data_IF_355208621589
#
_entry.id   IF_355208621589
#
_cell.length_a   1.000
_cell.length_b   1.000
_cell.length_c   1.000
_cell.angle_alpha   90.00
_cell.angle_beta   90.00
_cell.angle_gamma   90.00
#
_symmetry.space_group_name_H-M   'P 1'
#
loop_
_entity.id
_entity.type
_entity.pdbx_description
1 polymer ?
#
# COMPACT_ATOMS: atom_id res chain seq x y z
N UNK A 1 -2.82 6.72 -11.43
CA UNK A 1 -2.22 7.50 -11.98
C UNK A 1 -0.82 7.96 -11.60
N UNK A 2 0.41 7.47 -13.07
CA UNK A 2 1.49 7.49 -13.07
C UNK A 2 1.88 8.56 -13.57
N UNK A 3 3.21 8.90 -12.77
CA UNK A 3 4.33 10.50 -13.04
C UNK A 3 5.39 10.04 -13.29
N UNK A 4 6.04 10.96 -13.75
CA UNK A 4 7.36 10.57 -13.65
C UNK A 4 8.09 10.57 -12.37
N UNK A 5 9.74 10.67 -12.14
CA UNK A 5 10.22 10.94 -11.06
C UNK A 5 9.23 12.39 -10.07
N UNK A 6 9.43 12.05 -9.16
CA UNK A 6 9.07 13.20 -8.68
C UNK A 6 10.71 13.93 -8.26
N UNK A 7 10.74 15.20 -8.66
CA UNK A 7 11.82 16.21 -8.72
C UNK A 7 12.30 15.67 -7.34
N UNK A 8 13.64 16.16 -6.69
CA UNK A 8 14.10 16.63 -5.57
C UNK A 8 13.71 17.81 -5.20
N UNK A 9 13.15 18.48 -5.52
CA UNK A 9 12.55 20.02 -5.67
C UNK A 9 10.97 19.81 -4.86
N UNK A 10 10.67 18.43 -4.80
CA UNK A 10 8.93 18.29 -4.90
C UNK A 10 8.77 18.52 -3.38
N UNK A 11 7.81 19.09 -2.74
CA UNK A 11 7.13 19.65 -1.69
C UNK A 11 6.36 18.26 -1.19
N UNK A 12 5.74 17.41 -2.19
CA UNK A 12 4.59 16.07 -1.80
C UNK A 12 5.32 14.76 -1.78
N UNK A 13 6.97 14.70 -1.59
CA UNK A 13 7.56 13.69 -1.47
C UNK A 13 8.22 13.04 0.16
N UNK A 14 8.14 12.74 0.98
CA UNK A 14 8.27 12.47 2.40
C UNK A 14 7.51 13.60 3.12
N UNK A 15 6.08 13.99 2.56
CA UNK A 15 5.06 14.85 3.25
C UNK A 15 4.64 13.83 4.45
N UNK A 16 3.90 13.29 3.64
CA UNK A 16 3.60 12.08 4.93
C UNK A 16 4.70 11.48 5.86
N UNK A 17 5.74 11.38 5.63
CA UNK A 17 6.69 10.42 6.12
C UNK A 17 7.03 9.97 7.42
N UNK A 18 5.38 10.32 8.46
CA UNK A 18 5.38 10.28 9.57
C UNK A 18 4.63 8.72 9.10
N UNK A 19 4.29 8.24 8.32
CA UNK A 19 3.54 6.95 7.59
C UNK A 19 4.11 6.69 6.43
N UNK A 20 4.98 6.68 5.79
CA UNK A 20 5.91 6.41 5.08
C UNK A 20 6.19 4.93 5.88
N UNK A 21 6.20 4.13 4.56
CA UNK A 21 6.82 2.74 4.06
C UNK A 21 7.99 2.35 3.38
N UNK A 22 9.12 1.76 4.12
CA UNK A 22 10.32 1.81 3.10
C UNK A 22 10.46 0.43 2.72
N UNK A 23 10.93 0.10 1.30
CA UNK A 23 10.90 -1.62 0.87
C UNK A 23 11.95 -1.19 0.27
N UNK A 24 13.44 -1.74 0.52
CA UNK A 24 14.33 -1.67 -0.09
C UNK A 24 15.10 -2.86 -0.45
N UNK A 25 16.61 -2.90 -1.48
CA UNK A 25 17.21 -4.28 -1.05
C UNK A 25 17.92 -4.99 0.13
N UNK A 26 17.91 -4.33 1.09
CA UNK A 26 18.22 -4.54 2.14
C UNK A 26 17.91 -3.43 3.22
N UNK A 27 17.65 -4.47 4.58
CA UNK A 27 17.35 -3.79 5.65
C UNK A 27 18.55 -2.53 6.32
N UNK A 28 18.89 -2.72 6.21
CA UNK A 28 20.02 -1.84 6.80
C UNK A 28 19.81 -0.45 5.93
N UNK A 29 19.67 -0.89 4.66
CA UNK A 29 19.09 0.85 3.96
C UNK A 29 17.62 0.99 4.45
N UNK A 30 17.38 0.48 4.48
CA UNK A 30 15.80 1.06 5.41
C UNK A 30 15.71 1.46 6.88
N UNK A 31 16.44 0.78 7.60
CA UNK A 31 17.15 1.69 8.57
C UNK A 31 17.24 2.78 9.32
N UNK A 32 18.74 2.87 7.70
CA UNK A 32 19.05 4.33 7.38
C UNK A 32 18.27 5.62 6.74
N UNK A 33 17.28 5.24 6.46
CA UNK A 33 16.32 5.90 5.85
C UNK A 33 15.06 6.29 6.88
N UNK A 34 14.61 5.40 7.87
CA UNK A 34 14.02 5.91 8.44
C UNK A 34 14.66 6.45 9.51
N UNK A 35 15.40 6.29 10.07
CA UNK A 35 16.57 7.38 10.54
C UNK A 35 16.48 8.41 10.68
N UNK A 36 16.76 8.28 9.40
CA UNK A 36 17.01 9.80 8.39
C UNK A 36 15.64 10.61 8.57
N UNK A 37 14.80 9.67 8.45
CA UNK A 37 13.11 10.48 7.85
C UNK A 37 12.65 11.49 9.03
N UNK A 38 13.41 10.09 10.61
CA UNK A 38 12.62 10.71 12.24
C UNK A 38 13.71 12.03 12.38
N UNK A 39 14.93 12.29 12.05
CA UNK A 39 15.63 13.42 12.09
C UNK A 39 15.02 14.42 11.10
N UNK A 40 14.44 14.34 10.55
CA UNK A 40 13.61 14.95 9.09
C UNK A 40 12.54 15.49 10.30
N UNK A 41 11.61 14.76 10.53
CA UNK A 41 10.44 14.99 11.06
C UNK A 41 10.97 15.43 12.62
N UNK A 42 11.46 15.49 13.73
CA UNK A 42 12.29 16.10 14.79
C UNK A 42 12.23 17.62 14.12
N UNK A 43 12.83 17.90 13.09
CA UNK A 43 14.06 19.44 13.05
C UNK A 43 12.19 19.79 12.32
N UNK A 44 11.19 19.66 11.72
CA UNK A 44 10.21 20.33 11.14
C UNK A 44 9.66 20.59 12.42
N UNK A 45 9.32 19.72 13.44
CA UNK A 45 8.64 20.58 14.84
C UNK A 45 9.52 21.46 15.52
N UNK A 46 10.57 21.97 15.23
CA UNK A 46 11.81 22.02 15.89
C UNK A 46 11.99 23.78 15.81
N UNK A 47 11.08 24.92 16.41
CA UNK A 47 10.52 26.34 16.09
C UNK A 47 12.25 26.81 15.63
N UNK A 48 13.35 26.39 16.71
CA UNK A 48 14.88 26.77 16.46
C UNK A 48 15.50 26.14 15.22
N UNK A 49 15.12 25.68 14.56
CA UNK A 49 15.69 24.99 13.42
C UNK A 49 15.16 25.19 11.99
N UNK A 50 16.30 26.02 11.38
CA UNK A 50 15.59 26.46 9.74
C UNK A 50 15.39 25.89 8.42
N UNK A 51 16.42 24.24 8.70
CA UNK A 51 16.68 23.98 7.85
C UNK A 51 16.03 22.16 8.58
N UNK A 52 14.88 21.59 8.29
CA UNK A 52 14.44 20.19 7.95
C UNK A 52 15.02 19.26 7.95
N UNK A 53 16.03 19.15 6.62
CA UNK A 53 16.80 17.93 6.23
C UNK A 53 16.15 17.55 4.43
N UNK A 54 14.95 17.53 4.73
CA UNK A 54 14.10 17.20 3.98
C UNK A 54 14.83 16.96 2.35
N UNK A 55 15.19 18.09 2.02
CA UNK A 55 16.10 17.87 0.52
C UNK A 55 17.21 17.06 0.33
N UNK A 56 18.16 16.77 1.52
CA UNK A 56 19.01 15.47 1.76
C UNK A 56 18.42 14.44 1.82
N UNK A 57 17.31 14.23 2.25
CA UNK A 57 16.47 12.46 2.80
C UNK A 57 16.03 12.30 0.96
N UNK A 58 15.55 13.00 0.83
CA UNK A 58 15.01 13.01 -1.00
C UNK A 58 16.12 12.84 -1.73
N UNK A 59 17.19 13.50 -2.06
CA UNK A 59 18.44 13.59 -2.77
C UNK A 59 18.55 11.66 -2.76
N UNK A 60 19.10 11.38 -1.40
CA UNK A 60 19.65 10.06 -1.07
C UNK A 60 18.93 9.06 -0.94
N UNK A 61 17.29 9.23 -0.90
CA UNK A 61 16.52 7.80 -1.41
C UNK A 61 16.69 7.95 -2.83
N UNK A 62 16.21 9.20 -3.64
CA UNK A 62 15.88 8.67 -4.80
C UNK A 62 17.20 8.34 -5.57
N UNK A 63 18.72 8.67 -5.07
CA UNK A 63 19.33 8.18 -5.60
C UNK A 63 20.15 6.43 -5.33
N UNK A 64 19.35 5.98 -4.31
CA UNK A 64 19.46 4.96 -4.03
C UNK A 64 18.23 3.90 -4.56
N UNK A 65 17.13 4.19 -5.23
CA UNK A 65 15.73 3.84 -5.47
C UNK A 65 16.39 3.79 -6.98
N UNK A 66 17.22 4.90 -7.55
CA UNK A 66 17.38 4.81 -8.95
C UNK A 66 19.12 3.88 -9.24
N UNK A 67 19.46 3.49 -8.38
CA UNK A 67 20.47 2.30 -8.44
C UNK A 67 19.81 0.73 -8.91
N UNK A 68 18.45 0.62 -8.35
CA UNK A 68 17.91 -0.31 -8.30
C UNK A 68 16.75 -0.20 -9.37
N UNK A 69 16.57 0.98 -10.17
CA UNK A 69 16.27 0.39 -11.64
C UNK A 69 15.56 1.76 -11.77
N UNK A 70 14.39 1.98 -13.07
CA UNK A 70 13.77 3.58 -13.47
C UNK A 70 12.78 3.97 -12.28
N UNK A 71 12.65 4.98 -11.38
CA UNK A 71 12.06 5.30 -10.72
C UNK A 71 10.67 6.22 -11.25
N UNK A 72 9.66 6.10 -10.76
CA UNK A 72 8.62 6.48 -11.19
C UNK A 72 7.53 6.96 -9.78
N UNK A 73 6.55 7.55 -9.81
CA UNK A 73 5.38 7.75 -8.82
C UNK A 73 4.20 7.39 -9.41
N UNK A 74 3.44 6.63 -8.45
CA UNK A 74 2.88 6.39 -8.99
C UNK A 74 1.23 6.49 -7.73
N UNK A 75 -0.44 7.11 -7.38
CA UNK A 75 -1.08 7.63 -7.25
C UNK A 75 -2.14 6.98 -7.34
N UNK A 76 -2.58 6.10 -6.17
CA UNK A 76 -3.51 5.35 -6.03
C UNK A 76 -4.94 6.02 -5.59
N UNK A 77 -5.94 6.91 -6.02
CA UNK A 77 -7.02 7.13 -4.95
C UNK A 77 -7.51 5.88 -3.66
N UNK A 78 -7.86 6.57 -2.98
CA UNK A 78 -8.81 5.71 -1.46
C UNK A 78 -10.02 6.90 -1.02
N UNK A 79 -10.22 6.80 -1.60
CA UNK A 79 -11.70 8.21 -0.93
C UNK A 79 -12.54 7.45 0.00
N UNK A 80 -12.67 6.27 0.41
CA UNK A 80 -13.13 5.86 1.50
C UNK A 80 -12.11 5.37 2.33
N UNK A 81 -11.28 5.97 2.77
CA UNK A 81 -10.04 4.86 3.46
C UNK A 81 -10.48 5.31 5.18
N UNK A 82 -10.56 4.52 6.20
CA UNK A 82 -11.07 4.92 7.46
C UNK A 82 -9.35 5.74 7.99
N UNK A 83 -10.51 6.29 9.15
CA UNK A 83 -8.80 7.02 9.13
C UNK A 83 -9.16 6.77 10.79
N UNK A 84 -8.79 5.42 10.96
CA UNK A 84 -8.62 4.63 12.49
C UNK A 84 -6.92 4.24 12.62
N UNK A 85 -6.19 4.40 13.27
CA UNK A 85 -4.71 3.96 13.72
C UNK A 85 -5.07 2.64 13.15
N UNK A 86 -5.45 1.63 13.50
CA UNK A 86 -5.54 0.31 13.66
C UNK A 86 -5.90 0.15 12.02
N UNK A 87 -6.74 0.52 11.30
CA UNK A 87 -7.06 0.33 9.53
C UNK A 87 -5.85 0.93 8.85
N UNK A 88 -5.15 1.84 9.37
CA UNK A 88 -3.89 2.51 8.63
C UNK A 88 -2.79 1.52 8.36
N UNK A 89 -2.54 0.99 10.16
CA UNK A 89 -1.41 -0.18 10.24
C UNK A 89 -1.89 -1.34 9.32
N UNK A 90 -3.07 -1.72 9.47
CA UNK A 90 -3.37 -2.85 8.61
C UNK A 90 -2.98 -2.83 7.16
N UNK A 91 -3.89 -1.78 6.61
CA UNK A 91 -3.15 -1.22 5.09
C UNK A 91 -2.09 -1.20 5.27
N UNK A 92 -0.68 -0.32 5.99
CA UNK A 92 0.38 -0.29 6.16
C UNK A 92 1.00 -1.77 5.53
N UNK A 93 0.68 -2.95 6.54
CA UNK A 93 0.98 -3.84 6.96
C UNK A 93 1.00 -5.10 5.39
N UNK A 94 0.43 -4.85 4.88
CA UNK A 94 -0.61 -5.21 3.48
C UNK A 94 -0.06 -5.05 2.18
N UNK A 95 0.01 -3.82 2.25
CA UNK A 95 0.74 -3.29 1.24
C UNK A 95 2.32 -3.82 1.17
N UNK A 96 2.99 -3.35 2.75
CA UNK A 96 4.42 -3.51 2.79
C UNK A 96 4.54 -4.64 1.90
N UNK A 97 3.77 -5.91 2.40
CA UNK A 97 3.91 -7.48 2.50
C UNK A 97 3.83 -7.50 1.22
N UNK A 98 2.80 -7.34 0.60
CA UNK A 98 2.58 -7.42 -1.03
C UNK A 98 3.58 -6.76 -2.15
N UNK A 99 4.19 -6.03 -1.47
CA UNK A 99 5.11 -5.25 -2.71
C UNK A 99 6.79 -6.10 -2.25
N UNK A 100 6.98 -6.55 -1.01
CA UNK A 100 7.91 -7.07 -0.80
C UNK A 100 7.86 -8.48 -1.29
N UNK A 101 7.03 -9.20 -1.69
CA UNK A 101 6.85 -10.25 -2.41
C UNK A 101 6.86 -10.14 -3.80
N UNK A 102 6.36 -9.01 -4.69
CA UNK A 102 7.03 -8.60 -6.23
C UNK A 102 8.49 -8.22 -5.81
N UNK A 103 9.34 -7.84 -4.49
CA UNK A 103 10.46 -7.59 -4.81
C UNK A 103 10.72 -5.99 -5.91
N UNK A 104 9.27 -5.27 -5.35
CA UNK A 104 8.92 -3.84 -5.99
C UNK A 104 9.51 -3.17 -4.56
N UNK A 105 10.63 -2.17 -4.84
CA UNK A 105 11.55 -1.42 -3.87
C UNK A 105 10.70 -0.70 -4.34
N UNK A 106 10.64 0.56 -3.02
CA UNK A 106 10.03 2.10 -3.32
C UNK A 106 9.67 2.56 -1.36
N UNK A 107 9.49 4.23 -1.63
CA UNK A 107 8.46 4.55 -0.60
C UNK A 107 6.71 4.66 -0.78
N UNK A 108 6.31 4.13 0.29
CA UNK A 108 4.44 4.80 0.04
C UNK A 108 4.20 5.60 1.40
N UNK A 109 4.33 6.53 0.62
CA UNK A 109 2.87 7.29 1.59
C UNK A 109 1.16 7.69 1.53
N UNK A 110 0.95 7.11 2.65
CA UNK A 110 -0.79 7.61 2.79
C UNK A 110 -0.85 9.16 2.92
N UNK A 111 -1.71 9.48 2.25
CA UNK A 111 -1.70 10.96 2.09
C UNK A 111 -3.26 11.06 2.75
N UNK A 112 -3.60 11.41 3.55
CA UNK A 112 -5.08 11.50 4.30
C UNK A 112 -5.49 12.53 3.77
N UNK A 113 -6.72 13.08 3.46
CA UNK A 113 -7.48 14.10 3.21
C UNK A 113 -6.96 15.09 3.87
N UNK A 114 -6.39 16.13 3.68
CA UNK A 114 -6.51 17.65 3.90
C UNK A 114 -6.83 18.96 3.47
N UNK A 115 -6.54 20.21 3.61
CA UNK A 115 -7.21 21.16 3.08
C UNK A 115 -6.52 21.46 1.60
N UNK A 116 -5.26 21.10 1.55
CA UNK A 116 -3.93 20.79 0.08
C UNK A 116 -4.79 19.52 -1.01
N UNK A 117 -5.11 18.18 -0.07
CA UNK A 117 -5.93 17.21 -1.00
C UNK A 117 -7.07 16.84 -0.79
N UNK A 118 -7.41 17.12 -1.82
CA UNK A 118 -8.70 17.18 -2.47
C UNK A 118 -9.66 15.41 -1.98
N UNK A 119 -8.41 14.60 -2.20
CA UNK A 119 -8.98 12.85 -1.63
C UNK A 119 -7.68 12.12 -1.05
N UNK A 120 -8.09 11.46 -0.13
CA UNK A 120 -7.16 10.25 0.38
C UNK A 120 -6.77 9.47 -0.91
N UNK A 121 -5.58 9.59 -0.86
CA UNK A 121 -4.96 8.71 -1.87
C UNK A 121 -3.64 8.23 -1.65
N UNK A 122 -2.84 7.00 -1.84
CA UNK A 122 -1.48 6.36 -1.58
C UNK A 122 -0.42 6.51 -2.77
N UNK A 123 0.37 7.59 -2.49
CA UNK A 123 1.57 7.78 -3.36
C UNK A 123 2.47 6.68 -3.13
N UNK A 124 2.65 6.27 -4.45
CA UNK A 124 4.03 5.35 -4.10
C UNK A 124 5.11 5.57 -4.87
N UNK A 125 6.86 6.04 -4.33
CA UNK A 125 8.09 6.42 -5.28
C UNK A 125 8.95 5.72 -5.86
N UNK A 126 8.75 4.61 -6.21
CA UNK A 126 9.80 3.42 -6.38
C UNK A 126 10.18 3.10 -7.66
N UNK A 127 10.81 2.09 -7.64
CA UNK A 127 10.62 1.00 -9.01
C UNK A 127 9.31 0.56 -9.61
N UNK A 128 9.22 0.07 -10.63
CA UNK A 128 8.33 -1.09 -11.38
C UNK A 128 6.60 -0.03 -10.66
N UNK A 129 6.54 1.17 -10.87
CA UNK A 129 5.28 1.81 -10.04
C UNK A 129 4.12 1.50 -10.79
N UNK A 130 4.55 1.30 -12.20
CA UNK A 130 3.28 0.55 -12.76
C UNK A 130 2.48 -0.79 -12.34
N UNK A 131 3.43 -1.94 -12.06
CA UNK A 131 2.95 -2.88 -11.27
C UNK A 131 2.62 -2.60 -9.59
N UNK A 132 3.14 -1.48 -9.04
CA UNK A 132 2.86 -1.35 -8.13
C UNK A 132 1.77 -0.54 -7.66
N UNK A 133 1.25 0.36 -8.84
CA UNK A 133 0.28 1.09 -8.60
C UNK A 133 -1.11 -0.03 -8.62
N UNK A 134 -1.23 -1.24 -9.33
CA UNK A 134 -2.14 -2.34 -10.19
C UNK A 134 -2.21 -2.95 -8.49
N UNK A 135 -0.97 -3.79 -7.84
CA UNK A 135 -1.25 -4.06 -6.68
C UNK A 135 -1.68 -3.28 -5.25
N UNK A 136 -1.52 -1.72 -5.28
CA UNK A 136 -1.78 -1.26 -3.98
C UNK A 136 -3.33 -1.11 -4.02
N UNK A 137 -4.06 -0.67 -5.68
CA UNK A 137 -5.28 -0.24 -6.36
C UNK A 137 -5.70 -1.56 -5.49
N UNK A 138 -5.38 -2.84 -6.05
CA UNK A 138 -6.61 -4.09 -6.03
C UNK A 138 -6.43 -4.11 -4.38
N UNK A 139 -5.50 -4.13 -3.66
CA UNK A 139 -5.74 -4.02 -1.75
C UNK A 139 -6.58 -2.96 -1.28
N UNK A 140 -6.74 -1.57 -1.74
CA UNK A 140 -7.76 -0.88 -1.77
C UNK A 140 -9.16 -1.36 -2.12
N UNK A 141 -9.25 -1.94 -3.24
CA UNK A 141 -10.83 -2.56 -3.20
C UNK A 141 -11.33 -3.66 -2.62
N UNK A 142 -9.79 -4.60 -2.12
CA UNK A 142 -10.47 -5.72 -1.47
C UNK A 142 -10.78 -5.00 -0.03
N UNK A 143 -10.72 -3.96 0.78
CA UNK A 143 -10.28 -3.56 1.73
C UNK A 143 -11.41 -2.12 1.77
N UNK A 144 -11.95 -2.38 0.45
CA UNK A 144 -13.65 -1.82 0.19
C UNK A 144 -13.17 0.03 0.37
N UNK A 145 -12.14 0.34 0.54
CA UNK A 145 -11.64 1.86 0.18
C UNK A 145 -11.54 2.45 -1.10
N UNK A 146 -11.92 1.66 -2.22
CA UNK A 146 -12.29 1.91 -3.45
C UNK A 146 -13.62 0.99 -4.06
N UNK A 147 -14.16 1.79 -4.82
CA UNK A 147 -15.22 0.77 -5.23
C UNK A 147 -14.62 0.27 -6.89
N UNK A 148 -13.49 0.49 -7.42
CA UNK A 148 -13.17 -0.37 -8.32
C UNK A 148 -11.70 -0.09 -8.95
N UNK A 149 -10.91 -1.33 -9.43
CA UNK A 149 -9.94 -1.25 -9.58
C UNK A 149 -9.82 0.22 -10.51
N UNK A 150 -10.60 0.64 -11.62
CA UNK A 150 -10.25 1.74 -12.60
C UNK A 150 -10.74 3.00 -11.87
N UNK A 151 -11.51 2.95 -11.01
CA UNK A 151 -11.74 4.69 -9.69
C UNK A 151 -10.63 4.45 -8.96
N UNK A 152 -9.70 3.41 -8.81
CA UNK A 152 -8.25 3.30 -8.05
C UNK A 152 -7.33 4.12 -8.97
N UNK A 153 -7.12 3.43 -10.03
CA UNK A 153 -5.83 3.51 -10.41
C UNK A 153 -6.21 5.15 -11.68
N UNK A 154 -7.58 5.84 -11.85
CA UNK A 154 -7.71 6.79 -12.97
C UNK A 154 -7.24 6.32 -14.29
N UNK A 155 -7.16 5.00 -15.32
CA UNK A 155 -7.02 4.68 -16.12
C UNK A 155 -8.66 5.06 -17.36
N UNK A 156 -8.38 5.21 -17.74
CA UNK A 156 -9.73 4.96 -18.72
C UNK A 156 -9.00 3.66 -19.47
N UNK A 157 -9.32 2.32 -18.95
CA UNK A 157 -9.28 1.58 -19.97
C UNK A 157 -9.98 1.84 -20.98
N UNK A 158 -9.31 1.46 -22.52
CA UNK A 158 -9.77 1.73 -23.60
C UNK A 158 -10.62 0.64 -23.63
N UNK A 159 -12.08 0.32 -23.09
CA UNK A 159 -12.40 -0.88 -23.82
C UNK A 159 -12.34 -0.79 -25.37
N UNK A 160 -11.80 -1.57 -25.40
CA UNK A 160 -12.17 -2.36 -26.99
C UNK A 160 -13.42 -2.95 -26.89
N UNK A 161 -14.80 -1.80 -26.90
CA UNK A 161 -15.63 -1.93 -28.31
C UNK A 161 -15.43 -2.87 -29.18
N UNK A 162 -15.33 -4.07 -28.82
CA UNK A 162 -15.75 -4.37 -30.34
C UNK A 162 -16.91 -4.14 -30.87
N UNK A 163 -16.76 -2.75 -31.99
CA UNK A 163 -17.43 -2.68 -32.54
C UNK A 163 -18.40 -3.64 -33.11
N UNK A 164 -19.49 -4.38 -32.71
CA UNK A 164 -20.37 -4.97 -33.31
C UNK A 164 -21.19 -3.81 -33.52
N UNK A 165 -21.22 -3.34 -34.77
CA UNK A 165 -22.40 -2.76 -35.40
C UNK A 165 -23.73 -3.53 -35.79
N UNK A 166 -24.92 -2.74 -34.33
CA UNK A 166 -26.25 -3.68 -34.46
C UNK A 166 -26.34 -2.20 -35.55
N UNK A 167 -27.03 -2.46 -36.71
CA UNK A 167 -27.33 -2.14 -37.35
C UNK A 167 -29.25 -1.59 -37.30
N UNK A 168 -29.39 -0.35 -37.36
CA UNK A 168 -30.76 0.12 -36.73
C UNK A 168 -32.00 0.29 -37.87
N UNK A 169 -31.77 -1.62 -37.93
CA UNK A 169 -33.36 -1.59 -38.14
C UNK A 169 -33.83 -2.73 -37.60
N UNK A 170 -35.10 -2.85 -37.49
CA UNK A 170 -36.12 -3.23 -36.45
C UNK A 170 -36.44 -2.54 -35.08
N UNK A 171 -36.99 -1.43 -34.97
CA UNK A 171 -37.48 -1.02 -33.72
C UNK A 171 -39.08 -0.91 -33.72
N UNK A 172 -39.20 -2.36 -33.41
CA UNK A 172 -40.34 -2.95 -32.44
C UNK A 172 -40.24 -3.55 -31.67
N UNK A 173 -40.56 -4.22 -30.25
CA UNK A 173 -40.65 -4.55 -29.10
C UNK A 173 -39.65 -4.48 -28.20
N UNK A 174 -39.46 -3.27 -27.11
CA UNK A 174 -38.67 -3.29 -26.09
C UNK A 174 -39.20 -2.68 -25.14
N UNK A 175 -40.24 -3.05 -24.70
CA UNK A 175 -41.04 -3.33 -22.76
C UNK A 175 -40.36 -4.34 -22.41
N UNK A 176 -39.98 -5.61 -22.42
CA UNK A 176 -39.85 -6.90 -21.88
C UNK A 176 -38.35 -7.32 -21.34
N UNK A 177 -37.79 -7.01 -22.49
CA UNK A 177 -36.46 -7.61 -22.24
C UNK A 177 -35.48 -6.87 -21.11
N UNK A 178 -35.89 -5.01 -20.95
CA UNK A 178 -35.36 -4.74 -19.95
C UNK A 178 -35.54 -5.01 -18.41
N UNK A 179 -36.74 -5.78 -18.51
CA UNK A 179 -37.30 -6.66 -16.88
C UNK A 179 -36.05 -7.52 -16.62
N UNK A 180 -35.97 -8.53 -17.42
CA UNK A 180 -35.11 -9.52 -17.02
C UNK A 180 -33.96 -9.39 -17.36
N UNK A 181 -32.69 -8.93 -17.90
CA UNK A 181 -31.69 -7.99 -17.83
C UNK A 181 -31.51 -7.52 -15.75
N UNK A 182 -32.61 -6.42 -15.68
CA UNK A 182 -32.57 -6.25 -14.12
C UNK A 182 -32.75 -6.96 -13.30
N UNK A 183 -33.68 -8.47 -13.58
CA UNK A 183 -33.79 -9.37 -12.61
C UNK A 183 -32.52 -10.27 -12.88
N UNK A 184 -32.02 -10.24 -13.85
CA UNK A 184 -30.59 -11.05 -14.17
C UNK A 184 -29.29 -10.33 -13.54
N UNK A 185 -29.23 -9.32 -13.38
CA UNK A 185 -28.16 -8.58 -12.82
C UNK A 185 -28.19 -8.80 -10.72
N UNK A 186 -29.81 -8.51 -10.39
CA UNK A 186 -29.99 -9.02 -9.32
C UNK A 186 -29.56 -9.77 -8.90
N UNK A 187 -29.81 -11.01 -10.08
CA UNK A 187 -29.38 -12.44 -8.99
C UNK A 187 -27.46 -12.75 -9.06
N UNK A 188 -27.35 -11.90 -10.21
CA UNK A 188 -25.77 -12.28 -10.44
C UNK A 188 -25.14 -11.57 -9.02
N UNK A 189 -26.01 -9.94 -8.32
CA UNK A 189 -25.22 -8.91 -7.25
C UNK A 189 -25.16 -10.20 -5.97
N UNK A 190 -26.55 -10.83 -5.76
CA UNK A 190 -26.43 -11.82 -4.58
C UNK A 190 -25.79 -13.00 -4.67
N UNK A 191 -25.06 -13.55 -5.66
CA UNK A 191 -24.42 -15.04 -5.95
C UNK A 191 -23.05 -13.97 -5.68
N UNK A 192 -22.70 -13.00 -5.85
CA UNK A 192 -21.20 -12.12 -5.98
C UNK A 192 -21.29 -11.68 -4.59
N UNK A 193 -22.04 -11.31 -3.50
CA UNK A 193 -22.50 -11.19 -2.16
C UNK A 193 -21.77 -12.63 -1.34
N UNK A 194 -22.53 -13.86 -1.54
CA UNK A 194 -22.16 -15.06 -0.81
C UNK A 194 -20.93 -14.69 -1.18
N UNK A 195 -20.24 -14.87 -2.20
CA UNK A 195 -18.56 -15.26 -2.63
C UNK A 195 -18.24 -14.34 -2.08
N UNK A 196 -18.20 -13.39 -1.73
CA UNK A 196 -17.35 -12.33 -0.70
C UNK A 196 -17.55 -12.51 0.65
N UNK A 197 -18.35 -12.96 1.14
CA UNK A 197 -18.55 -13.69 2.81
C UNK A 197 -17.61 -14.80 2.69
N UNK A 198 -18.20 -15.88 2.02
CA UNK A 198 -17.24 -16.82 2.20
C UNK A 198 -15.49 -16.76 1.74
N UNK A 199 -15.38 -15.61 1.12
CA UNK A 199 -13.84 -15.09 0.79
C UNK A 199 -12.85 -14.20 2.16
N UNK A 200 -13.86 -13.71 2.88
CA UNK A 200 -13.73 -12.75 3.81
C UNK A 200 -13.04 -13.94 5.08
N UNK A 201 -14.15 -14.51 5.35
CA UNK A 201 -14.07 -16.10 5.94
C UNK A 201 -12.95 -17.09 5.84
N UNK A 202 -12.11 -17.13 4.82
CA UNK A 202 -11.35 -17.75 4.21
C UNK A 202 -9.88 -16.70 4.20
N UNK A 203 -9.94 -15.57 4.55
CA UNK A 203 -9.36 -14.30 4.26
C UNK A 203 -8.82 -14.51 5.57
N UNK A 204 -9.80 -14.26 6.61
CA UNK A 204 -9.05 -14.14 7.99
C UNK A 204 -8.79 -15.07 8.34
N UNK A 205 -8.97 -16.59 8.24
CA UNK A 205 -8.22 -17.86 8.43
C UNK A 205 -6.65 -18.09 8.16
N UNK A 206 -6.70 -17.26 6.83
CA UNK A 206 -5.19 -17.38 6.38
C UNK A 206 -4.55 -16.46 7.18
N UNK A 207 -4.97 -15.37 7.55
CA UNK A 207 -4.17 -14.17 8.23
C UNK A 207 -3.85 -14.80 9.94
N UNK A 208 -5.06 -15.44 10.83
CA UNK A 208 -4.52 -16.28 11.79
C UNK A 208 -3.58 -17.45 11.76
N UNK A 209 -3.71 -18.15 10.68
CA UNK A 209 -2.59 -18.53 10.20
C UNK A 209 -1.49 -18.79 10.43
N UNK A 210 -1.41 -17.33 9.50
CA UNK A 210 0.40 -16.73 9.10
C UNK A 210 0.68 -16.28 10.67
N UNK A 211 -0.27 -15.49 11.04
CA UNK A 211 0.08 -14.78 12.50
C UNK A 211 0.55 -16.11 13.62
N UNK A 212 -0.18 -17.11 13.63
CA UNK A 212 0.93 -18.12 14.41
C UNK A 212 1.50 -18.76 13.98
N UNK A 213 1.86 -18.69 12.64
CA UNK A 213 2.76 -19.06 12.17
C UNK A 213 4.01 -18.04 12.22
N UNK A 214 4.23 -16.90 12.13
CA UNK A 214 5.49 -15.65 12.19
C UNK A 214 5.65 -15.76 13.88
N UNK A 215 4.52 -15.73 14.73
CA UNK A 215 4.80 -16.12 16.29
C UNK A 215 5.93 -17.10 16.72
N UNK A 216 5.45 -18.61 15.71
CA UNK A 216 6.26 -19.69 16.09
C UNK A 216 7.67 -19.72 15.96
N UNK A 217 7.98 -18.84 14.24
CA UNK A 217 9.21 -18.62 13.92
C UNK A 217 9.66 -17.60 14.77
N UNK A 218 9.37 -16.95 15.43
CA UNK A 218 10.18 -15.58 16.63
C UNK A 218 10.26 -16.45 17.60
N UNK A 219 9.73 -17.63 18.26
CA UNK A 219 9.75 -18.23 19.56
C UNK A 219 10.84 -18.74 18.97
N UNK A 220 11.40 -19.57 18.08
CA UNK A 220 11.73 -20.47 17.73
C UNK A 220 13.68 -19.65 17.35
N UNK A 221 12.98 -18.61 16.78
CA UNK A 221 14.63 -17.58 16.54
C UNK A 221 15.30 -17.06 17.70
N UNK A 222 14.35 -16.80 18.80
CA UNK A 222 14.65 -16.20 20.17
C UNK A 222 14.82 -17.38 21.29
N UNK A 223 14.67 -18.94 20.79
CA UNK A 223 14.93 -20.04 21.14
C UNK A 223 16.38 -20.31 20.65
N UNK A 224 16.72 -20.44 19.50
CA UNK A 224 18.35 -20.54 18.96
C UNK A 224 19.10 -19.18 19.47
N UNK A 225 18.64 -17.87 19.26
CA UNK A 225 19.43 -16.57 19.79
C UNK A 225 19.80 -17.05 21.30
N UNK A 226 19.15 -17.68 21.94
CA UNK A 226 19.19 -17.88 23.70
C UNK A 226 20.12 -18.94 23.35
N UNK A 227 20.15 -20.17 22.71
CA UNK A 227 21.53 -21.37 22.80
C UNK A 227 22.69 -20.80 22.44
N UNK A 228 22.80 -19.67 21.70
CA UNK A 228 24.36 -18.87 21.70
C UNK A 228 24.30 -18.36 21.96
N UNK A 229 24.07 -17.85 23.24
CA UNK A 229 24.65 -17.15 24.53
C UNK A 229 25.43 -17.98 25.64
N UNK A 230 26.52 -17.34 25.89
CA UNK A 230 27.73 -17.98 27.08
C UNK A 230 26.71 -17.99 28.53
N UNK A 231 26.83 -19.03 28.63
CA UNK A 231 26.84 -19.21 30.46
C UNK A 231 26.81 -17.71 30.90
N UNK A 232 27.61 -16.85 31.29
CA UNK A 232 27.68 -15.84 31.51
C UNK A 232 27.04 -14.64 31.07
N UNK A 233 26.84 -14.20 29.72
CA UNK A 233 25.60 -13.36 29.47
C UNK A 233 24.63 -14.16 29.89
N UNK A 234 23.97 -15.11 29.79
CA UNK A 234 22.55 -15.55 30.72
C UNK A 234 22.33 -15.08 32.07
N UNK A 235 23.36 -15.46 32.81
CA UNK A 235 22.97 -14.62 34.08
C UNK A 235 23.25 -13.19 33.97
N UNK A 236 24.51 -12.55 33.49
CA UNK A 236 23.64 -11.05 33.39
C UNK A 236 22.61 -10.89 32.69
N UNK A 237 22.04 -11.68 32.05
CA UNK A 237 19.85 -11.18 31.67
C UNK A 237 19.43 -11.26 33.14
N UNK A 238 19.77 -12.38 33.39
CA UNK A 238 19.03 -12.57 34.68
C UNK A 238 19.58 -11.69 35.86
N UNK A 239 19.72 -11.32 36.13
CA UNK A 239 20.19 -10.15 37.12
C UNK A 239 19.58 -9.03 36.48
N UNK A 240 19.53 -8.69 35.65
CA UNK A 240 19.35 -7.32 34.45
C UNK A 240 17.34 -7.52 34.99
N UNK A 241 16.93 -8.59 35.20
CA UNK A 241 15.89 -8.15 35.35
C UNK A 241 14.86 -8.66 37.06
N UNK A 242 15.92 -8.43 37.88
CA UNK A 242 15.76 -7.95 39.51
C UNK A 242 15.52 -6.49 39.60
#
# INVERSE_FOLDING_TARGET
MLQPMRSVSSRSLLREAKYAIFILDNEDKEDYFLALTQEMLQNRQNPKKLYSGATRVRTELLAALSQLGEVKTANVWARKLIIEQKAIEELRHLIEMRLREYEIYGVTEIHLQDAEVNSSHIQFVGVRAEEAELIIAEILVKMGYEDSLQSAISRKIATQETDIEISKEDTQDIPLQKQEIKKEQKRQRYSIEELKESKEILFHQLVEFIQKKSFTMAIRKRKLEIKKLSTAELLNRFYRRR
#
